data_IF_807231828694
#
_entry.id   IF_807231828694
#
_cell.length_a   1.000
_cell.length_b   1.000
_cell.length_c   1.000
_cell.angle_alpha   90.00
_cell.angle_beta   90.00
_cell.angle_gamma   90.00
#
_symmetry.space_group_name_H-M   'P 1'
#
loop_
_entity.id
_entity.type
_entity.pdbx_description
1 polymer ?
#
# COMPACT_ATOMS: atom_id res chain seq x y z
N UNK A 1 -2.53 -21.93 -24.76
CA UNK A 1 -2.97 -20.69 -24.23
C UNK A 1 -1.47 -19.40 -23.69
N UNK A 2 -1.61 -18.63 -24.07
CA UNK A 2 -0.50 -17.14 -24.29
C UNK A 2 0.04 -17.45 -22.51
N UNK A 3 1.00 -17.57 -22.54
CA UNK A 3 2.34 -17.79 -21.65
C UNK A 3 2.35 -17.02 -20.75
N UNK A 4 2.24 -15.87 -21.33
CA UNK A 4 2.12 -14.71 -20.70
C UNK A 4 1.34 -14.02 -19.91
N UNK A 5 -0.16 -14.96 -19.64
CA UNK A 5 -1.11 -13.88 -19.11
C UNK A 5 -1.69 -14.44 -17.97
N UNK A 6 -0.96 -14.39 -16.71
CA UNK A 6 -1.03 -14.33 -15.95
C UNK A 6 -0.14 -13.43 -14.40
N UNK A 7 -0.96 -13.37 -13.35
CA UNK A 7 0.12 -12.69 -12.63
C UNK A 7 0.54 -13.70 -11.52
N UNK A 8 1.78 -13.37 -10.83
CA UNK A 8 2.23 -13.53 -9.46
C UNK A 8 1.37 -13.27 -8.17
N UNK A 9 0.75 -13.77 -7.49
CA UNK A 9 -0.15 -13.17 -6.30
C UNK A 9 0.08 -13.86 -5.24
N UNK A 10 -0.25 -13.00 -4.05
CA UNK A 10 0.41 -13.83 -2.63
C UNK A 10 -0.87 -14.61 -2.37
N UNK A 11 -0.24 -15.55 -1.30
CA UNK A 11 -1.36 -16.64 -0.51
C UNK A 11 -2.65 -15.99 -0.62
N UNK A 12 -3.27 -15.10 -0.54
CA UNK A 12 -4.28 -14.31 0.03
C UNK A 12 -5.25 -14.65 -1.19
N UNK A 13 -5.00 -15.23 -2.08
CA UNK A 13 -5.68 -15.64 -3.55
C UNK A 13 -6.10 -14.01 -4.36
N UNK A 14 -7.10 -14.29 -5.52
CA UNK A 14 -6.82 -13.17 -6.50
C UNK A 14 -7.64 -11.88 -5.51
N UNK A 15 -7.96 -11.89 -4.65
CA UNK A 15 -8.71 -10.82 -4.05
C UNK A 15 -9.13 -10.96 -2.90
N UNK A 16 -10.01 -9.86 -1.94
CA UNK A 16 -10.96 -9.92 -1.02
C UNK A 16 -11.20 -8.72 -0.73
N UNK A 17 -12.63 -8.48 -0.37
CA UNK A 17 -13.86 -7.49 -0.29
C UNK A 17 -13.28 -6.70 1.04
N UNK A 18 -12.84 -5.64 1.29
CA UNK A 18 -12.88 -4.83 2.53
C UNK A 18 -13.47 -3.78 2.45
N UNK A 19 -13.29 -2.61 3.83
CA UNK A 19 -12.86 -1.05 3.30
C UNK A 19 -11.73 -0.57 3.96
N UNK A 20 -10.85 0.12 3.00
CA UNK A 20 -9.80 0.57 3.10
C UNK A 20 -9.47 1.31 4.93
N UNK A 21 -8.52 0.65 5.27
CA UNK A 21 -7.92 0.88 6.76
C UNK A 21 -7.07 2.24 7.18
N UNK A 22 -6.67 2.70 5.97
CA UNK A 22 -4.88 3.52 6.60
C UNK A 22 -4.85 4.40 5.44
N UNK A 23 -4.57 5.56 5.61
CA UNK A 23 -4.25 6.74 4.52
C UNK A 23 -5.24 7.78 4.32
N UNK A 24 -5.29 8.28 3.38
CA UNK A 24 -5.91 9.37 2.83
C UNK A 24 -7.57 8.62 2.14
N UNK A 25 -7.64 7.14 1.82
CA UNK A 25 -8.58 6.43 1.51
C UNK A 25 -9.88 6.37 2.55
N UNK A 26 -9.49 5.85 3.63
CA UNK A 26 -9.87 5.35 4.53
C UNK A 26 -10.98 5.15 4.89
N UNK A 27 -11.62 4.17 5.01
CA UNK A 27 -13.49 3.86 5.23
C UNK A 27 -14.03 3.70 3.71
N UNK A 28 -13.09 3.80 3.07
CA UNK A 28 -13.60 3.76 0.95
C UNK A 28 -13.74 1.89 1.46
N UNK A 29 -14.95 1.71 0.77
CA UNK A 29 -14.94 -0.10 0.08
C UNK A 29 -14.35 0.09 -1.03
N UNK A 30 -13.52 -1.15 -0.82
CA UNK A 30 -12.18 -1.43 -1.62
C UNK A 30 -12.09 -3.41 -1.79
N UNK A 31 -11.38 -3.26 -3.32
CA UNK A 31 -10.78 -4.74 -3.53
C UNK A 31 -9.47 -5.09 -3.45
N UNK A 32 -9.09 -5.95 -2.57
CA UNK A 32 -7.57 -5.63 -2.34
C UNK A 32 -6.97 -6.90 -3.44
N UNK A 33 -5.85 -6.38 -4.32
CA UNK A 33 -5.31 -7.63 -4.89
C UNK A 33 -3.74 -7.40 -4.33
N UNK A 34 -3.47 -8.43 -3.57
CA UNK A 34 -1.67 -8.52 -3.58
C UNK A 34 -0.66 -9.19 -4.42
N UNK A 35 0.26 -8.98 -4.83
CA UNK A 35 1.35 -9.12 -5.50
C UNK A 35 2.08 -9.93 -4.81
N UNK A 36 2.64 -10.87 -5.23
CA UNK A 36 3.92 -11.83 -4.49
C UNK A 36 5.01 -11.39 -4.41
N UNK A 37 5.82 -11.05 -3.37
CA UNK A 37 7.32 -10.78 -3.41
C UNK A 37 7.41 -8.83 -3.20
N UNK A 38 8.56 -8.58 -2.86
CA UNK A 38 9.13 -7.42 -1.84
C UNK A 38 10.09 -7.13 -2.22
N UNK A 39 11.28 -5.76 -2.53
CA UNK A 39 12.25 -5.74 -2.75
C UNK A 39 12.86 -5.09 -1.52
N UNK A 40 12.16 -4.83 -0.11
CA UNK A 40 11.97 -4.49 1.09
C UNK A 40 11.65 -5.66 2.26
N UNK A 41 12.42 -5.91 3.16
CA UNK A 41 12.18 -6.73 4.69
C UNK A 41 11.30 -6.26 5.76
N UNK A 42 11.96 -5.18 6.28
CA UNK A 42 11.32 -4.59 6.89
C UNK A 42 11.68 -5.39 8.15
N UNK A 43 12.25 -5.88 8.81
CA UNK A 43 12.73 -6.89 10.03
C UNK A 43 12.39 -5.98 10.61
N UNK A 44 13.19 -4.63 11.05
CA UNK A 44 13.10 -3.67 12.13
C UNK A 44 12.11 -3.78 13.21
N UNK A 45 10.74 -3.71 12.31
CA UNK A 45 9.51 -3.82 13.21
C UNK A 45 9.06 -5.31 13.79
N UNK A 46 10.03 -6.24 14.04
CA UNK A 46 9.76 -7.49 14.42
C UNK A 46 9.61 -7.83 15.88
N UNK A 47 8.31 -8.01 16.35
CA UNK A 47 7.56 -8.28 17.59
C UNK A 47 7.14 -9.82 17.59
N UNK A 48 7.13 -10.14 19.22
CA UNK A 48 6.41 -11.62 19.61
C UNK A 48 5.53 -11.79 18.38
N UNK A 49 4.37 -10.70 18.24
CA UNK A 49 3.18 -10.91 17.54
C UNK A 49 3.69 -11.00 15.72
N UNK A 50 4.66 -10.50 15.55
CA UNK A 50 5.13 -10.64 14.05
C UNK A 50 6.74 -10.61 13.83
N UNK A 51 6.69 -11.37 14.30
CA UNK A 51 8.55 -12.17 14.19
C UNK A 51 9.90 -11.89 12.52
N UNK A 52 8.71 -11.38 11.84
CA UNK A 52 9.20 -11.10 10.64
C UNK A 52 8.95 -9.88 10.38
N UNK A 53 8.53 -9.08 10.98
CA UNK A 53 8.40 -7.81 11.18
C UNK A 53 7.77 -6.88 10.38
N UNK A 54 7.24 -7.33 9.27
CA UNK A 54 6.29 -6.80 7.92
C UNK A 54 5.22 -7.54 8.50
N UNK A 55 4.11 -6.80 8.29
CA UNK A 55 2.33 -7.19 8.83
C UNK A 55 1.74 -8.24 7.83
N UNK A 56 2.51 -7.56 6.26
CA UNK A 56 1.96 -8.31 5.48
C UNK A 56 2.78 -9.80 5.01
N UNK A 57 4.15 -9.51 5.68
CA UNK A 57 5.06 -10.72 5.19
C UNK A 57 4.24 -12.53 5.11
N UNK A 58 3.60 -12.91 5.65
CA UNK A 58 3.42 -14.15 5.68
C UNK A 58 2.39 -14.61 3.99
N UNK A 59 1.94 -13.28 3.90
CA UNK A 59 1.07 -13.62 2.86
C UNK A 59 1.99 -13.06 1.51
N UNK A 60 2.70 -11.90 1.38
CA UNK A 60 3.64 -11.87 -0.01
C UNK A 60 4.58 -12.94 0.18
N UNK A 61 5.26 -13.73 1.07
CA UNK A 61 6.51 -14.76 0.84
C UNK A 61 5.99 -15.77 0.27
N UNK A 62 4.74 -16.02 0.07
CA UNK A 62 3.98 -17.63 -0.59
C UNK A 62 3.72 -16.78 -2.40
N UNK A 63 4.04 -17.48 -2.96
CA UNK A 63 4.00 -17.15 -4.68
C UNK A 63 2.87 -18.27 -5.49
N UNK A 64 2.04 -18.07 -5.66
CA UNK A 64 1.02 -18.36 -6.54
C UNK A 64 0.60 -17.61 -7.76
N UNK A 65 0.31 -18.58 -8.66
CA UNK A 65 0.53 -18.45 -10.53
C UNK A 65 -1.11 -18.52 -10.64
N UNK A 66 -1.63 -17.44 -11.19
CA UNK A 66 -2.89 -17.07 -11.21
C UNK A 66 -3.17 -17.21 -13.26
N UNK A 67 -3.76 -17.25 -13.76
CA UNK A 67 -4.27 -16.76 -15.18
C UNK A 67 -5.26 -15.89 -15.10
N UNK A 68 -5.14 -14.94 -15.98
CA UNK A 68 -5.78 -14.00 -16.53
C UNK A 68 -7.26 -14.28 -16.08
N UNK A 69 -7.54 -15.12 -16.61
CA UNK A 69 -9.05 -15.78 -16.89
C UNK A 69 -9.61 -16.41 -15.70
N UNK A 70 -8.97 -17.67 -14.38
CA UNK A 70 -9.30 -17.88 -13.37
C UNK A 70 -9.21 -16.58 -12.40
N UNK A 71 -8.24 -15.51 -12.26
CA UNK A 71 -8.69 -14.18 -11.92
C UNK A 71 -10.06 -13.62 -12.38
N UNK A 72 -10.59 -13.48 -13.43
CA UNK A 72 -11.66 -12.59 -14.01
C UNK A 72 -12.88 -13.53 -13.58
N UNK A 73 -12.59 -15.08 -13.67
CA UNK A 73 -13.68 -15.84 -13.11
C UNK A 73 -14.07 -15.89 -11.38
N UNK A 74 -13.05 -15.24 -10.79
CA UNK A 74 -13.36 -15.75 -9.18
C UNK A 74 -14.14 -13.91 -8.90
N UNK A 75 -13.93 -13.18 -9.90
CA UNK A 75 -14.08 -12.00 -9.68
C UNK A 75 -15.99 -11.39 -10.21
N UNK A 76 -15.92 -12.72 -11.28
CA UNK A 76 -17.34 -12.47 -11.51
C UNK A 76 -18.22 -13.73 -10.58
N UNK A 77 -18.07 -14.50 -10.24
CA UNK A 77 -18.40 -15.06 -9.09
C UNK A 77 -18.67 -14.76 -7.42
N UNK A 78 -17.38 -13.95 -7.07
CA UNK A 78 -17.37 -13.15 -6.17
C UNK A 78 -18.21 -11.58 -5.85
N UNK A 79 -19.11 -11.35 -6.95
CA UNK A 79 -19.42 -9.82 -7.30
C UNK A 79 -18.52 -9.16 -7.35
N UNK A 80 -17.10 -9.09 -7.97
CA UNK A 80 -16.38 -8.12 -7.31
C UNK A 80 -16.26 -6.82 -8.54
N UNK A 81 -16.92 -7.43 -9.93
CA UNK A 81 -16.99 -6.56 -10.76
C UNK A 81 -18.20 -5.49 -10.85
N UNK A 82 -19.08 -6.11 -10.10
CA UNK A 82 -20.02 -4.87 -9.88
C UNK A 82 -19.60 -4.10 -9.00
N UNK A 83 -19.08 -4.47 -7.84
CA UNK A 83 -18.57 -3.47 -6.71
C UNK A 83 -17.11 -2.37 -7.80
N UNK A 84 -16.15 -2.74 -8.13
CA UNK A 84 -15.34 -1.86 -9.56
C UNK A 84 -16.01 -1.37 -9.89
N UNK A 85 -17.02 -1.50 -11.11
CA UNK A 85 -17.94 -0.55 -11.83
C UNK A 85 -18.70 0.28 -10.94
N UNK A 86 -19.24 -0.09 -9.46
CA UNK A 86 -20.29 1.09 -8.67
C UNK A 86 -19.46 1.85 -7.87
N UNK A 87 -17.83 2.07 -8.62
CA UNK A 87 -16.91 3.25 -8.09
C UNK A 87 -15.48 2.55 -6.75
N UNK A 88 -15.89 1.26 -6.52
CA UNK A 88 -14.79 0.79 -5.31
C UNK A 88 -13.50 0.34 -5.70
N UNK A 89 -12.66 0.80 -4.79
CA UNK A 89 -11.51 0.88 -5.11
C UNK A 89 -10.84 -0.22 -5.48
N UNK A 90 -9.73 -0.34 -6.51
CA UNK A 90 -9.03 -1.83 -6.57
C UNK A 90 -7.76 -1.71 -6.02
N UNK A 91 -7.51 -1.84 -5.45
CA UNK A 91 -6.21 -1.54 -4.18
C UNK A 91 -5.40 -2.53 -4.51
N UNK A 92 -4.40 -2.30 -5.47
CA UNK A 92 -2.79 -2.47 -5.82
C UNK A 92 -2.12 -2.67 -5.00
N UNK A 93 -1.51 -4.09 -4.36
CA UNK A 93 -0.81 -3.69 -3.31
C UNK A 93 0.37 -5.21 -3.01
N UNK A 94 0.40 -5.96 -1.68
CA UNK A 94 1.37 -7.11 -1.86
C UNK A 94 2.53 -7.01 -1.20
N UNK A 95 3.35 -7.53 -1.47
CA UNK A 95 5.22 -6.96 -1.17
C UNK A 95 5.27 -5.59 -1.50
N UNK A 96 5.77 -5.34 -3.17
CA UNK A 96 6.29 -3.97 -3.51
C UNK A 96 5.44 -4.57 -5.13
N UNK A 97 4.18 -3.77 -5.25
CA UNK A 97 3.65 -3.66 -6.95
C UNK A 97 4.12 -3.33 -8.13
N UNK A 98 5.38 -2.58 -7.76
CA UNK A 98 6.46 -2.01 -8.83
C UNK A 98 6.92 -3.09 -9.37
N UNK A 99 7.51 -3.95 -8.32
CA UNK A 99 8.27 -5.11 -8.98
C UNK A 99 7.71 -5.63 -10.22
N UNK A 100 6.24 -5.20 -10.68
CA UNK A 100 4.99 -6.17 -11.47
C UNK A 100 4.65 -5.42 -11.93
N UNK A 101 4.95 -4.62 -12.55
CA UNK A 101 4.30 -3.51 -13.57
C UNK A 101 4.02 -3.97 -14.81
N UNK A 102 4.61 -4.53 -15.97
CA UNK A 102 4.41 -4.93 -17.18
C UNK A 102 3.52 -6.42 -17.16
N UNK A 103 3.65 -7.41 -16.08
CA UNK A 103 2.40 -8.15 -16.51
C UNK A 103 1.08 -7.63 -15.86
N UNK A 104 1.21 -6.27 -14.60
CA UNK A 104 0.11 -5.50 -14.15
C UNK A 104 -0.95 -4.83 -15.49
N UNK A 105 -0.31 -4.00 -16.26
CA UNK A 105 -0.59 -3.14 -17.27
C UNK A 105 -1.38 -4.22 -18.22
N UNK A 106 -1.15 -5.56 -18.46
CA UNK A 106 -1.22 -6.29 -19.17
C UNK A 106 -2.77 -6.87 -19.06
N UNK A 107 -2.56 -7.32 -17.62
CA UNK A 107 -3.51 -7.34 -16.62
C UNK A 107 -5.32 -6.71 -17.22
N UNK A 108 -4.74 -5.16 -16.35
CA UNK A 108 -5.81 -4.05 -16.57
C UNK A 108 -6.19 -4.15 -17.77
N UNK A 109 -5.47 -4.11 -19.10
CA UNK A 109 -5.84 -3.75 -20.04
C UNK A 109 -7.04 -4.78 -20.76
N UNK A 110 -6.77 -6.03 -20.08
CA UNK A 110 -7.62 -7.46 -20.70
C UNK A 110 -8.88 -7.35 -19.94
N UNK A 111 -8.85 -6.31 -18.58
CA UNK A 111 -10.14 -6.17 -18.01
C UNK A 111 -10.95 -5.15 -18.43
N UNK A 112 -10.13 -4.04 -18.81
CA UNK A 112 -10.94 -3.04 -19.82
C UNK A 112 -11.68 -3.65 -20.63
N UNK A 113 -10.59 -4.74 -21.82
CA UNK A 113 -11.13 -5.05 -22.68
C UNK A 113 -12.57 -5.91 -22.67
N UNK A 114 -12.55 -6.63 -21.21
CA UNK A 114 -13.28 -7.71 -21.14
C UNK A 114 -15.20 -7.15 -20.75
N UNK A 115 -14.52 -5.70 -19.66
CA UNK A 115 -16.04 -5.57 -19.30
C UNK A 115 -15.91 -4.08 -19.38
N UNK A 116 -15.74 -3.21 -20.26
CA UNK A 116 -15.66 -1.95 -21.16
C UNK A 116 -16.03 -0.89 -19.87
N UNK A 117 -15.27 -0.86 -18.97
CA UNK A 117 -14.85 0.13 -18.05
C UNK A 117 -13.83 0.20 -17.35
N UNK A 118 -12.87 1.71 -17.00
CA UNK A 118 -11.54 1.56 -15.77
C UNK A 118 -12.46 1.46 -14.70
N UNK A 119 -11.41 0.64 -13.88
CA UNK A 119 -11.80 0.61 -12.38
C UNK A 119 -10.71 1.75 -11.60
N UNK A 120 -11.23 2.04 -10.26
CA UNK A 120 -10.90 3.34 -9.84
C UNK A 120 -9.57 2.28 -8.97
N UNK A 121 -8.50 2.89 -9.50
CA UNK A 121 -6.88 2.03 -9.22
C UNK A 121 -6.34 3.33 -8.18
N UNK A 122 -5.77 2.39 -6.33
CA UNK A 122 -4.91 3.17 -6.29
C UNK A 122 -4.33 2.01 -5.50
N UNK A 123 -2.58 2.46 -6.10
CA UNK A 123 -1.09 1.58 -5.20
C UNK A 123 -1.09 1.42 -4.28
N UNK A 124 -0.61 0.43 -3.09
CA UNK A 124 0.52 0.99 -1.74
C UNK A 124 1.77 0.38 -1.89
N UNK A 125 2.78 1.39 -2.19
CA UNK A 125 3.72 1.05 -2.63
C UNK A 125 4.58 1.32 -1.35
N UNK A 126 6.11 0.95 -1.57
CA UNK A 126 7.17 1.85 -0.57
C UNK A 126 7.62 2.87 -1.01
N UNK A 127 7.28 3.26 -2.49
CA UNK A 127 8.00 4.14 -2.95
C UNK A 127 9.60 4.04 -3.06
N UNK A 128 10.05 2.68 -3.58
CA UNK A 128 11.50 3.25 -3.87
C UNK A 128 11.98 2.78 -5.10
N UNK A 129 10.91 2.27 -5.94
CA UNK A 129 10.75 2.09 -7.38
C UNK A 129 10.03 3.17 -8.16
N UNK A 130 10.31 3.50 -9.34
CA UNK A 130 9.80 3.90 -10.44
C UNK A 130 8.73 3.38 -10.74
N UNK A 131 7.28 3.79 -11.06
CA UNK A 131 6.19 3.59 -12.12
C UNK A 131 6.13 4.59 -13.27
N UNK A 132 5.83 3.40 -14.02
CA UNK A 132 5.61 3.99 -15.71
C UNK A 132 4.87 4.64 -15.98
N UNK A 133 4.75 5.76 -16.18
CA UNK A 133 3.48 6.98 -16.94
C UNK A 133 2.52 6.60 -17.23
N UNK A 134 2.72 5.20 -17.68
CA UNK A 134 0.99 5.10 -18.41
C UNK A 134 -0.39 4.49 -17.00
N UNK A 135 0.65 4.35 -15.79
CA UNK A 135 -0.42 4.64 -14.27
C UNK A 135 -1.26 5.75 -14.52
N UNK A 136 -0.59 7.03 -14.93
CA UNK A 136 -0.86 7.75 -14.45
C UNK A 136 -1.84 8.66 -15.16
N UNK A 137 -1.51 8.60 -16.96
CA UNK A 137 -2.11 9.07 -17.84
C UNK A 137 -3.29 8.38 -18.32
N UNK A 138 -2.70 6.97 -18.86
CA UNK A 138 -4.10 6.22 -19.19
C UNK A 138 -5.14 5.49 -17.79
N UNK A 139 -4.42 4.83 -17.12
CA UNK A 139 -5.46 4.68 -15.82
C UNK A 139 -5.64 5.09 -14.59
N UNK A 140 -5.29 6.28 -14.75
CA UNK A 140 -5.58 7.62 -14.06
C UNK A 140 -5.43 7.11 -12.53
N UNK A 141 -4.63 6.32 -12.13
CA UNK A 141 -4.13 5.25 -10.56
C UNK A 141 -3.39 6.86 -9.64
N UNK A 142 -4.05 5.96 -8.43
CA UNK A 142 -3.63 6.82 -7.45
C UNK A 142 -2.48 6.54 -6.41
N UNK A 143 -1.91 7.01 -5.56
CA UNK A 143 -1.03 6.37 -4.83
C UNK A 143 -0.91 6.39 -3.58
N UNK A 144 -1.29 6.05 -2.30
CA UNK A 144 -0.72 5.41 -1.37
C UNK A 144 0.74 4.68 -1.12
N UNK A 145 1.86 5.75 -0.69
CA UNK A 145 3.08 5.99 -0.62
C UNK A 145 3.35 5.73 0.39
N UNK A 146 4.16 4.29 1.17
CA UNK A 146 4.89 4.24 2.37
C UNK A 146 6.20 4.29 2.61
N UNK A 147 6.82 5.13 2.93
CA UNK A 147 8.56 4.80 2.77
C UNK A 147 8.43 5.13 3.82
N UNK A 148 10.17 3.63 3.78
CA UNK A 148 10.44 3.25 5.30
C UNK A 148 11.33 3.97 5.38
N UNK A 149 11.00 4.31 7.50
CA UNK A 149 12.40 5.47 8.11
C UNK A 149 12.99 3.83 8.70
N UNK A 150 14.38 4.63 8.75
CA UNK A 150 15.41 4.13 9.53
C UNK A 150 15.11 2.85 10.73
N UNK A 151 13.95 2.81 11.20
CA UNK A 151 12.99 1.97 12.02
C UNK A 151 12.76 0.98 11.66
N UNK A 152 12.68 0.68 10.23
CA UNK A 152 11.97 -0.79 9.88
C UNK A 152 13.56 -1.65 9.28
N UNK A 153 14.47 -1.21 9.54
CA UNK A 153 15.58 -2.17 9.74
C UNK A 153 16.52 -2.49 8.50
N UNK A 154 15.89 -1.99 7.20
CA UNK A 154 16.62 -1.95 5.73
C UNK A 154 17.39 -0.72 5.40
N UNK A 155 18.71 -1.28 4.88
CA UNK A 155 19.17 0.10 4.81
C UNK A 155 18.87 1.26 3.92
N UNK A 156 18.92 2.61 4.29
CA UNK A 156 19.23 3.92 3.63
C UNK A 156 19.02 3.80 2.33
N UNK A 157 20.24 3.77 1.50
CA UNK A 157 20.13 3.37 0.47
C UNK A 157 19.13 2.99 -0.52
N UNK A 158 18.70 1.95 -0.09
CA UNK A 158 17.60 1.05 -0.04
C UNK A 158 15.79 1.70 0.07
N UNK A 159 15.89 2.72 1.10
CA UNK A 159 14.58 3.19 1.93
C UNK A 159 14.06 4.11 1.11
N UNK A 160 15.27 5.10 0.82
CA UNK A 160 15.03 6.62 0.68
C UNK A 160 16.04 6.88 -0.91
N UNK A 161 14.96 6.66 -1.59
CA UNK A 161 15.19 7.11 -3.50
C UNK A 161 14.62 8.74 -3.72
N UNK A 162 15.21 9.75 -3.92
CA UNK A 162 14.79 10.99 -4.03
C UNK A 162 13.82 10.98 -5.33
N UNK A 163 14.32 10.63 -6.45
CA UNK A 163 13.86 10.72 -7.54
C UNK A 163 12.40 10.11 -7.58
N UNK A 164 12.20 8.94 -6.80
CA UNK A 164 10.97 8.30 -6.73
C UNK A 164 10.21 9.05 -5.88
N UNK A 165 10.30 9.48 -4.86
CA UNK A 165 9.50 10.16 -3.79
C UNK A 165 9.74 11.65 -4.36
N UNK A 166 10.25 12.49 -5.42
CA UNK A 166 9.10 13.66 -5.75
C UNK A 166 8.84 13.01 -7.29
N UNK A 167 8.58 12.26 -8.13
CA UNK A 167 7.60 11.57 -8.69
C UNK A 167 6.28 11.33 -8.17
N UNK A 168 6.77 10.84 -6.71
CA UNK A 168 5.41 10.85 -5.98
C UNK A 168 4.65 11.96 -6.02
N UNK A 169 5.37 13.08 -5.14
CA UNK A 169 5.09 14.71 -5.01
C UNK A 169 4.04 14.93 -5.68
N UNK A 170 4.70 14.58 -7.21
CA UNK A 170 4.14 15.49 -8.43
C UNK A 170 3.04 15.08 -8.99
N UNK A 171 3.13 13.53 -8.53
CA UNK A 171 1.43 12.85 -8.25
C UNK A 171 0.52 12.90 -7.44
N UNK A 172 0.58 14.06 -6.62
CA UNK A 172 -0.11 14.42 -5.31
C UNK A 172 -0.10 13.17 -3.92
N UNK A 173 0.35 11.91 -4.03
CA UNK A 173 0.43 10.74 -3.73
C UNK A 173 -0.24 11.22 -1.85
N UNK A 174 -0.44 10.35 -1.42
CA UNK A 174 -0.78 10.19 0.13
C UNK A 174 0.51 9.01 0.93
N UNK A 175 1.37 10.13 1.56
CA UNK A 175 2.45 9.47 2.03
C UNK A 175 2.35 9.55 3.91
N UNK A 176 2.34 7.67 3.67
CA UNK A 176 2.16 7.11 4.98
C UNK A 176 2.88 6.77 5.86
N UNK A 177 3.25 7.28 6.84
CA UNK A 177 5.01 6.73 7.65
C UNK A 177 4.45 6.23 8.73
N UNK A 178 4.87 5.29 9.16
CA UNK A 178 4.86 4.51 10.38
C UNK A 178 5.30 5.32 11.03
N UNK A 179 4.93 5.08 12.84
CA UNK A 179 5.58 5.94 13.56
C UNK A 179 5.89 5.27 14.84
N UNK A 180 7.15 4.71 14.92
CA UNK A 180 7.71 4.14 16.36
C UNK A 180 7.93 4.69 17.58
N UNK A 181 8.38 5.85 17.28
CA UNK A 181 8.64 6.67 18.29
C UNK A 181 9.03 8.08 17.90
N UNK A 182 9.72 8.84 18.46
CA UNK A 182 10.36 10.24 18.48
C UNK A 182 11.56 10.36 17.57
N UNK A 183 12.13 9.51 17.49
CA UNK A 183 13.62 8.95 16.16
C UNK A 183 12.73 9.01 14.90
N UNK A 184 11.83 8.66 14.87
CA UNK A 184 10.94 8.50 13.52
C UNK A 184 10.49 10.10 13.49
N UNK A 185 10.42 10.75 13.83
CA UNK A 185 9.96 12.18 13.36
C UNK A 185 10.99 12.97 13.23
N UNK A 186 12.02 12.97 14.01
CA UNK A 186 13.02 13.61 13.70
C UNK A 186 14.12 13.48 12.26
N UNK A 187 14.07 11.86 12.15
CA UNK A 187 14.57 11.56 10.87
C UNK A 187 13.01 12.09 9.78
N UNK A 188 12.05 11.84 9.81
CA UNK A 188 10.68 12.08 8.86
C UNK A 188 11.38 14.10 8.38
N UNK A 189 11.31 14.50 9.31
CA UNK A 189 11.62 15.89 9.29
C UNK A 189 13.26 16.39 8.73
N UNK A 190 14.26 15.69 9.13
CA UNK A 190 15.29 15.77 8.32
C UNK A 190 15.69 15.35 6.72
N UNK A 191 14.46 13.90 6.29
CA UNK A 191 14.48 13.49 5.31
C UNK A 191 13.52 14.33 4.39
N UNK A 192 12.34 14.29 4.56
CA UNK A 192 11.52 15.02 3.97
C UNK A 192 10.59 15.80 3.61
N UNK A 193 11.25 16.91 5.06
CA UNK A 193 10.75 18.09 5.17
C UNK A 193 11.54 19.43 4.58
N UNK A 194 13.01 19.08 5.78
CA UNK A 194 13.75 20.46 5.44
C UNK A 194 14.96 19.87 4.76
N UNK A 195 14.89 18.67 3.91
CA UNK A 195 15.80 18.25 3.29
C UNK A 195 16.24 18.87 1.96
N UNK A 196 17.37 19.27 1.08
CA UNK A 196 17.15 19.93 -0.10
C UNK A 196 17.05 18.70 -0.95
N UNK A 197 16.77 17.47 -0.72
CA UNK A 197 16.90 16.29 -1.93
C UNK A 197 15.11 16.14 -1.96
N UNK A 198 14.36 16.05 -1.07
CA UNK A 198 13.08 15.84 -1.09
C UNK A 198 12.53 17.16 0.32
N UNK A 199 11.35 17.64 -0.51
CA UNK A 199 10.56 18.24 -0.07
C UNK A 199 9.13 18.36 0.08
N UNK A 200 9.01 17.69 0.82
CA UNK A 200 7.34 17.23 0.79
C UNK A 200 6.09 17.33 1.42
N UNK A 201 4.97 18.40 0.91
CA UNK A 201 4.18 19.19 1.86
C UNK A 201 3.19 18.63 2.90
N UNK A 202 3.01 19.56 3.95
CA UNK A 202 2.82 18.57 4.93
C UNK A 202 1.50 17.94 4.69
N UNK A 203 0.85 18.72 4.01
CA UNK A 203 -0.89 18.28 3.72
C UNK A 203 -0.94 16.33 2.75
N UNK A 204 0.29 16.38 2.24
CA UNK A 204 0.38 15.32 1.70
C UNK A 204 1.12 13.90 2.73
N UNK A 205 1.47 14.28 3.85
CA UNK A 205 1.70 13.23 5.18
C UNK A 205 0.69 12.99 6.01
N UNK A 206 0.51 11.60 6.04
CA UNK A 206 0.04 10.80 7.13
C UNK A 206 0.65 9.91 7.97
N UNK A 207 0.57 10.37 9.19
CA UNK A 207 1.31 9.52 10.44
C UNK A 207 0.24 8.55 10.95
N UNK A 208 0.52 7.07 10.83
CA UNK A 208 0.19 6.15 10.79
C UNK A 208 0.71 5.38 11.88
N UNK A 209 -0.28 4.50 13.09
CA UNK A 209 0.77 4.04 14.46
C UNK A 209 1.20 2.62 13.83
N UNK A 210 2.38 2.67 14.52
CA UNK A 210 3.12 0.96 14.72
C UNK A 210 1.60 0.22 15.77
N UNK A 211 1.07 -0.73 15.27
CA UNK A 211 0.46 -1.79 16.03
C UNK A 211 0.19 -2.76 15.43
N UNK A 212 -0.03 -4.14 15.67
CA UNK A 212 -0.05 -5.49 15.69
C UNK A 212 -1.57 -5.95 15.95
N UNK A 213 -2.02 -5.29 16.96
CA UNK A 213 -3.28 -5.48 17.62
C UNK A 213 -4.17 -4.07 17.19
N UNK A 214 -5.71 -4.38 18.00
CA UNK A 214 -6.58 -3.45 18.62
C UNK A 214 -6.09 -2.82 20.11
N UNK A 215 -5.45 -3.05 21.04
CA UNK A 215 -4.81 -3.19 22.03
C UNK A 215 -3.62 -1.99 21.75
N UNK A 216 -2.56 -2.36 20.84
CA UNK A 216 -1.34 -1.80 20.66
C UNK A 216 -2.09 -0.46 19.95
N UNK A 217 -3.03 -0.61 18.95
CA UNK A 217 -3.61 0.48 18.17
C UNK A 217 -4.06 1.73 19.43
N UNK A 218 -5.02 1.19 20.33
CA UNK A 218 -5.49 2.52 20.79
C UNK A 218 -4.57 2.70 22.10
N UNK A 219 -3.67 1.64 23.16
CA UNK A 219 -2.20 2.49 23.44
C UNK A 219 -1.56 3.53 22.54
N UNK A 220 -1.45 3.87 21.53
CA UNK A 220 -0.58 4.56 20.75
C UNK A 220 -1.19 5.63 20.02
N UNK A 221 -2.71 5.51 19.60
CA UNK A 221 -3.19 6.16 18.76
C UNK A 221 -3.25 7.60 19.37
N UNK A 222 -3.19 8.27 20.57
CA UNK A 222 -3.48 9.76 21.11
C UNK A 222 -2.24 10.31 20.91
N UNK A 223 -1.17 9.10 21.38
CA UNK A 223 0.44 10.16 20.99
C UNK A 223 0.39 10.72 19.76
N UNK A 224 0.52 9.71 18.22
CA UNK A 224 0.55 9.82 17.30
C UNK A 224 -0.56 10.82 16.53
N UNK A 225 -1.42 11.27 17.06
CA UNK A 225 -2.74 12.06 16.89
C UNK A 225 -2.31 13.81 17.20
N UNK A 226 -1.71 13.53 18.50
CA UNK A 226 -1.39 14.83 18.89
C UNK A 226 0.00 15.13 18.28
N UNK A 227 0.83 14.37 17.85
CA UNK A 227 1.97 14.57 16.85
C UNK A 227 1.56 15.46 15.56
N UNK A 228 0.54 14.60 14.99
CA UNK A 228 -0.36 15.23 14.06
C UNK A 228 -0.91 16.54 13.93
N UNK A 229 -1.45 16.78 15.01
CA UNK A 229 -2.00 18.27 15.20
C UNK A 229 -0.78 19.31 15.55
N UNK A 230 0.11 18.76 16.11
CA UNK A 230 1.57 19.60 16.88
C UNK A 230 2.14 19.95 15.25
N UNK A 231 2.77 19.35 14.38
CA UNK A 231 2.87 19.14 12.76
C UNK A 231 2.13 19.85 11.96
N UNK A 232 1.03 19.38 12.03
CA UNK A 232 -0.08 19.54 10.55
C UNK A 232 0.21 18.87 9.94
N UNK A 233 0.05 17.63 9.91
CA UNK A 233 -0.09 16.36 9.58
C UNK A 233 -1.09 15.73 9.81
N UNK A 234 -1.22 14.58 8.74
CA UNK A 234 -3.24 13.90 8.83
C UNK A 234 -3.17 12.75 9.41
N UNK A 235 -4.07 12.52 10.33
CA UNK A 235 -3.67 10.92 11.08
C UNK A 235 -4.15 9.99 9.92
N UNK A 236 -3.65 8.49 10.22
CA UNK A 236 -3.68 7.24 9.61
C UNK A 236 -4.05 6.74 11.09
N UNK A 237 -4.89 6.07 11.36
CA UNK A 237 -5.70 4.88 11.96
C UNK A 237 -5.23 3.29 11.07
N UNK A 238 -5.48 2.84 12.11
CA UNK A 238 -5.36 1.02 11.42
C UNK A 238 -6.76 0.72 11.55
N UNK A 239 -7.53 1.42 10.83
CA UNK A 239 -9.00 0.91 11.30
C UNK A 239 -9.32 -0.07 10.94
N UNK A 240 -8.86 -1.20 10.38
CA UNK A 240 -8.58 -3.11 10.17
C UNK A 240 -8.67 -3.73 11.46
N UNK A 241 -7.71 -3.39 12.26
CA UNK A 241 -7.40 -3.34 13.66
C UNK A 241 -8.60 -3.11 15.18
N UNK A 242 -9.06 -1.55 14.66
CA UNK A 242 -9.94 -1.28 15.61
C UNK A 242 -11.29 -1.90 15.03
N UNK A 243 -11.97 -2.30 14.30
CA UNK A 243 -12.80 -2.81 13.93
C UNK A 243 -12.73 -4.29 14.20
N UNK A 244 -12.25 -4.79 13.76
CA UNK A 244 -11.90 -6.48 13.25
C UNK A 244 -10.51 -7.22 14.20
N UNK A 245 -9.69 -6.31 14.78
CA UNK A 245 -8.42 -6.63 15.21
C UNK A 245 -7.53 -7.32 14.46
N UNK A 246 -6.97 -8.86 15.09
CA UNK A 246 -6.08 -9.41 14.10
C UNK A 246 -6.79 -10.42 12.82
N UNK A 247 -8.25 -9.70 12.99
CA UNK A 247 -9.22 -11.02 11.80
C UNK A 247 -8.62 -10.99 10.36
N UNK A 248 -8.11 -11.54 9.50
CA UNK A 248 -7.92 -11.34 8.14
C UNK A 248 -8.89 -11.57 6.95
N UNK A 249 -9.01 -10.87 6.22
CA UNK A 249 -9.63 -10.65 5.09
C UNK A 249 -11.55 -10.39 5.60
N UNK A 250 -11.50 -9.05 6.22
CA UNK A 250 -12.48 -9.12 6.84
C UNK A 250 -12.89 -7.31 6.18
#
# INVERSE_FOLDING_TARGET
MNENNYLLISDDGPGFSTIEGEGRLIGAPSIFLRLFGCNLTCKGWASPDSPWGCDSFISWSKKNKWSFEDIFNFYEESGFIEKLNRGDVWKLTGGEPSLRQKPLIRFIDAFIEKYGFLPRIDFETNATLMFEEIWVEKYKATFTTSPKMSSNGDPEEKTYVPEVLNWHIKQNSCFKFVITGEKDIEELFRKYITSDKVKLPKHLIWLMVCAGSREEHIKNAAYVAELCKECGFNFSPRLQLVLWDKALRV
#
